data_IF_982661482311
#
_entry.id   IF_982661482311
#
_cell.length_a   1.000
_cell.length_b   1.000
_cell.length_c   1.000
_cell.angle_alpha   90.00
_cell.angle_beta   90.00
_cell.angle_gamma   90.00
#
_symmetry.space_group_name_H-M   'P 1'
#
loop_
_entity.id
_entity.type
_entity.pdbx_description
1 polymer ?
#
# COMPACT_ATOMS: atom_id res chain seq x y z
N UNK A 1 -9.82 32.39 9.08
CA UNK A 1 -10.76 31.00 8.91
C UNK A 1 -9.47 30.25 8.98
N UNK A 2 -9.94 29.12 9.75
CA UNK A 2 -8.40 27.81 10.18
C UNK A 2 -9.29 27.01 8.91
N UNK A 3 -8.06 26.91 8.04
CA UNK A 3 -8.26 25.58 7.14
C UNK A 3 -8.17 24.56 7.68
N UNK A 4 -9.09 24.06 7.62
CA UNK A 4 -9.78 22.53 8.57
C UNK A 4 -8.22 21.81 7.90
N UNK A 5 -7.47 21.06 9.04
CA UNK A 5 -7.33 19.93 8.09
C UNK A 5 -8.09 18.66 7.33
N UNK A 6 -8.23 18.46 6.12
CA UNK A 6 -9.03 17.55 5.60
C UNK A 6 -8.80 16.51 5.58
N UNK A 7 -9.62 15.85 6.69
CA UNK A 7 -9.47 14.59 7.70
C UNK A 7 -8.97 13.57 6.52
N UNK A 8 -8.66 12.69 6.24
CA UNK A 8 -8.03 11.51 5.75
C UNK A 8 -9.18 10.64 5.84
N UNK A 9 -9.94 10.88 4.22
CA UNK A 9 -10.68 9.25 4.16
C UNK A 9 -10.28 7.77 3.73
N UNK A 10 -11.10 7.17 4.76
CA UNK A 10 -10.85 5.70 4.71
C UNK A 10 -10.82 4.98 3.22
N UNK A 11 -9.80 4.07 2.61
CA UNK A 11 -9.82 3.55 1.40
C UNK A 11 -10.99 3.00 1.18
N UNK A 12 -11.41 2.15 2.02
CA UNK A 12 -13.13 1.30 2.17
C UNK A 12 -14.11 2.09 1.79
N UNK A 13 -14.62 3.86 2.29
CA UNK A 13 -15.41 4.55 1.80
C UNK A 13 -15.30 5.10 0.52
N UNK A 14 -13.42 5.48 0.16
CA UNK A 14 -13.24 5.96 -1.19
C UNK A 14 -13.40 5.37 -1.93
N UNK A 15 -13.42 3.68 -1.93
CA UNK A 15 -13.34 2.99 -2.54
C UNK A 15 -15.14 2.63 -3.03
N UNK A 16 -15.96 2.63 -2.53
CA UNK A 16 -17.39 1.82 -2.67
C UNK A 16 -17.11 0.61 -2.14
N UNK A 17 -16.71 0.33 -1.02
CA UNK A 17 -16.36 -1.17 -0.56
C UNK A 17 -17.06 -2.04 -0.49
N UNK A 18 -17.32 -3.42 -0.68
CA UNK A 18 -18.72 -4.02 0.27
C UNK A 18 -18.24 -4.81 1.69
N UNK A 19 -18.53 -4.35 2.53
CA UNK A 19 -18.00 -4.30 3.83
C UNK A 19 -18.30 -6.04 4.32
N UNK A 20 -19.25 -6.48 3.74
CA UNK A 20 -19.58 -8.19 3.91
C UNK A 20 -18.04 -8.57 3.66
N UNK A 21 -17.35 -8.31 3.01
CA UNK A 21 -15.87 -9.25 2.49
C UNK A 21 -15.02 -8.42 2.80
N UNK A 22 -14.01 -9.29 3.70
CA UNK A 22 -12.72 -8.39 4.40
C UNK A 22 -12.05 -9.39 4.04
N UNK A 23 -11.50 -10.14 2.74
CA UNK A 23 -10.96 -11.18 2.66
C UNK A 23 -10.45 -12.30 3.95
N UNK A 24 -11.44 -12.86 4.43
CA UNK A 24 -11.51 -13.77 5.83
C UNK A 24 -11.09 -14.71 4.32
N UNK A 25 -10.02 -15.80 5.71
CA UNK A 25 -9.81 -16.83 4.86
C UNK A 25 -8.82 -17.00 3.57
N UNK A 26 -8.37 -16.08 3.15
CA UNK A 26 -6.92 -15.13 2.07
C UNK A 26 -6.24 -14.93 2.42
N UNK A 27 -4.85 -15.62 1.91
CA UNK A 27 -3.55 -14.97 2.98
C UNK A 27 -2.77 -14.35 1.32
N UNK A 28 -2.26 -13.24 1.55
CA UNK A 28 -0.98 -12.38 1.02
C UNK A 28 -0.07 -12.60 1.20
N UNK A 29 0.64 -12.41 0.66
CA UNK A 29 2.07 -12.63 0.16
C UNK A 29 2.67 -11.27 0.30
N UNK A 30 4.21 -10.51 0.43
CA UNK A 30 4.35 -9.04 0.45
C UNK A 30 5.89 -9.45 0.45
N UNK A 31 6.27 -9.21 -0.52
CA UNK A 31 7.60 -8.60 -1.28
C UNK A 31 8.61 -7.39 -0.80
N UNK A 32 8.99 -7.08 0.22
CA UNK A 32 9.28 -5.77 0.44
C UNK A 32 10.24 -5.40 1.11
N UNK A 33 11.04 -3.90 1.08
CA UNK A 33 12.56 -4.37 1.77
C UNK A 33 12.39 -4.50 3.39
N UNK A 34 11.18 -4.85 3.98
CA UNK A 34 11.28 -4.95 5.35
C UNK A 34 10.13 -4.81 6.22
N UNK A 35 9.76 -5.37 7.11
CA UNK A 35 8.66 -5.23 7.92
C UNK A 35 8.15 -5.27 9.80
N UNK A 36 7.75 -4.39 9.94
CA UNK A 36 7.37 -4.38 11.93
C UNK A 36 6.04 -5.07 11.66
N UNK A 37 5.82 -5.47 12.66
CA UNK A 37 4.84 -6.40 13.53
C UNK A 37 3.25 -5.31 13.78
N UNK A 38 3.30 -4.70 12.94
CA UNK A 38 2.12 -3.47 13.68
C UNK A 38 0.75 -4.01 14.04
N UNK A 39 0.53 -3.15 15.41
CA UNK A 39 -1.01 -3.61 15.71
C UNK A 39 -1.90 -3.66 15.12
N UNK A 40 -2.23 -2.80 13.58
CA UNK A 40 -2.59 -3.04 12.72
C UNK A 40 -3.11 -4.50 11.92
N UNK A 41 -2.73 -5.60 12.24
CA UNK A 41 -1.92 -6.33 11.58
C UNK A 41 -2.18 -7.73 12.98
N UNK A 42 -1.71 -7.79 14.11
CA UNK A 42 -1.53 -8.15 15.25
C UNK A 42 -2.65 -8.33 16.48
N UNK A 43 -3.30 -6.78 16.87
CA UNK A 43 -4.20 -6.91 17.75
C UNK A 43 -5.45 -6.81 17.06
N UNK A 44 -6.98 -7.35 17.55
CA UNK A 44 -6.93 -8.37 18.80
C UNK A 44 -6.44 -9.80 18.61
N UNK A 45 -5.92 -9.90 17.21
CA UNK A 45 -5.82 -11.33 16.77
C UNK A 45 -4.36 -11.30 15.57
N UNK A 46 -3.21 -12.03 16.35
CA UNK A 46 -2.09 -11.83 15.10
C UNK A 46 -2.44 -12.99 13.68
N UNK A 47 -2.43 -11.83 12.73
CA UNK A 47 -2.47 -12.15 11.18
C UNK A 47 -1.32 -13.10 10.59
N UNK A 48 -0.66 -12.15 10.85
CA UNK A 48 1.09 -12.61 10.55
C UNK A 48 1.35 -14.56 10.49
N UNK A 49 1.27 -14.71 9.63
CA UNK A 49 1.15 -16.40 9.40
C UNK A 49 2.51 -16.66 8.95
N UNK A 50 3.68 -16.42 8.59
CA UNK A 50 4.74 -16.17 8.41
C UNK A 50 5.52 -15.09 7.85
N UNK A 51 6.85 -15.37 8.07
CA UNK A 51 7.78 -14.28 8.00
C UNK A 51 9.36 -14.91 7.63
N UNK A 52 9.62 -14.35 6.65
CA UNK A 52 10.83 -14.77 5.44
C UNK A 52 12.19 -14.05 5.44
N UNK A 53 12.97 -13.92 6.08
CA UNK A 53 13.99 -12.86 5.77
C UNK A 53 15.42 -13.46 4.57
N UNK A 54 15.60 -13.35 3.02
CA UNK A 54 16.38 -14.05 2.00
C UNK A 54 17.48 -13.71 2.94
N UNK A 55 17.86 -12.94 3.41
CA UNK A 55 19.42 -12.78 4.01
C UNK A 55 20.13 -13.69 5.12
N UNK A 56 18.78 -14.28 5.58
CA UNK A 56 19.24 -15.09 7.34
C UNK A 56 18.80 -16.34 6.98
N UNK A 57 19.19 -17.22 7.74
CA UNK A 57 19.15 -18.80 8.07
C UNK A 57 17.96 -19.16 8.96
N UNK A 58 17.57 -17.83 10.17
CA UNK A 58 16.57 -18.32 10.49
C UNK A 58 15.07 -17.34 10.64
N UNK A 59 14.62 -17.93 10.03
CA UNK A 59 13.22 -17.14 10.20
C UNK A 59 12.17 -17.32 11.34
N UNK A 60 11.69 -15.99 11.73
CA UNK A 60 10.92 -15.80 13.32
C UNK A 60 10.33 -14.59 13.38
N UNK A 61 8.97 -14.69 13.44
CA UNK A 61 8.06 -13.75 13.78
C UNK A 61 8.69 -12.42 14.78
N UNK A 62 9.21 -12.98 15.55
CA UNK A 62 9.97 -12.08 16.90
C UNK A 62 11.03 -10.86 16.26
N UNK A 63 11.48 -11.23 15.07
CA UNK A 63 12.29 -10.19 14.35
C UNK A 63 11.62 -9.21 13.96
N UNK A 64 10.12 -9.01 13.88
CA UNK A 64 9.21 -7.84 13.12
C UNK A 64 8.97 -7.16 14.83
N UNK A 65 9.56 -7.27 15.68
CA UNK A 65 8.47 -6.72 16.82
C UNK A 65 10.10 -5.79 17.18
N UNK A 66 11.27 -5.41 16.35
CA UNK A 66 12.19 -4.25 16.42
C UNK A 66 12.01 -3.74 15.13
N UNK A 67 11.85 -2.48 15.06
CA UNK A 67 11.97 -1.19 14.20
C UNK A 67 13.25 -0.94 13.29
N UNK A 68 12.97 -1.36 12.24
CA UNK A 68 14.69 -0.94 11.20
C UNK A 68 13.98 0.07 10.74
N UNK A 69 15.22 0.75 10.14
CA UNK A 69 15.05 1.66 8.93
C UNK A 69 14.31 1.38 7.65
N UNK A 70 14.58 -0.14 7.37
CA UNK A 70 13.93 -0.54 6.04
C UNK A 70 12.89 -1.26 6.19
N UNK A 71 12.16 -1.44 7.60
CA UNK A 71 10.65 -1.70 7.70
C UNK A 71 9.63 -1.07 7.44
N UNK A 72 9.68 0.79 7.49
CA UNK A 72 8.55 1.55 7.01
C UNK A 72 8.17 1.03 6.02
N UNK A 73 8.18 0.88 4.34
CA UNK A 73 7.98 0.76 3.21
C UNK A 73 7.27 -0.37 3.47
N UNK A 74 7.58 -1.52 4.34
CA UNK A 74 6.79 -3.19 3.88
C UNK A 74 5.82 -3.29 4.68
N UNK A 75 5.90 -2.21 5.85
CA UNK A 75 5.20 -2.38 7.25
C UNK A 75 3.73 -1.48 6.80
N UNK A 76 4.05 -0.64 5.72
CA UNK A 76 2.76 0.27 5.62
C UNK A 76 1.86 -0.41 4.20
N UNK A 77 2.93 -1.16 3.37
CA UNK A 77 1.80 -1.84 2.16
C UNK A 77 1.20 -3.23 2.68
N UNK A 78 2.00 -3.23 3.40
CA UNK A 78 1.45 -4.51 4.41
C UNK A 78 -0.35 -4.32 4.87
N UNK A 79 0.12 -3.23 5.96
CA UNK A 79 -0.95 -2.53 6.38
C UNK A 79 -2.00 -2.01 5.71
N UNK A 80 -1.87 -1.24 4.75
CA UNK A 80 -2.70 -0.68 3.32
C UNK A 80 -3.65 -1.61 2.75
N UNK A 81 -3.19 -2.73 3.08
CA UNK A 81 -3.51 -4.26 2.02
C UNK A 81 -4.41 -4.50 3.24
N UNK A 82 -3.95 -4.86 4.36
CA UNK A 82 -4.65 -6.05 5.15
C UNK A 82 -4.77 -5.19 6.69
N UNK A 83 -4.44 -4.25 7.19
CA UNK A 83 -4.49 -3.81 8.78
C UNK A 83 -6.46 -3.47 9.00
N UNK A 84 -6.67 -3.69 10.11
CA UNK A 84 -7.67 -3.76 10.54
C UNK A 84 -8.25 -2.17 11.40
N UNK A 85 -7.48 -1.90 11.12
CA UNK A 85 -7.19 -0.05 11.70
C UNK A 85 -7.17 -0.16 13.60
N UNK A 86 -6.63 -1.12 13.89
CA UNK A 86 -6.79 -1.22 15.49
C UNK A 86 -6.65 0.36 16.06
N UNK A 87 -5.45 0.98 15.28
CA UNK A 87 -4.80 2.00 16.34
C UNK A 87 -5.84 3.31 15.71
N UNK A 88 -6.66 2.87 15.18
CA UNK A 88 -7.77 3.98 14.93
C UNK A 88 -9.14 3.64 15.10
N UNK A 89 -9.49 2.26 15.91
CA UNK A 89 -10.48 2.12 16.48
C UNK A 89 -11.34 1.71 15.54
N UNK A 90 -10.34 0.92 14.13
CA UNK A 90 -11.30 0.74 12.84
C UNK A 90 -11.56 1.53 11.82
N UNK A 91 -11.42 2.94 11.76
CA UNK A 91 -11.30 4.09 10.74
C UNK A 91 -10.81 3.77 9.65
N UNK A 92 -9.31 3.60 10.33
CA UNK A 92 -8.36 3.47 8.95
C UNK A 92 -8.01 1.82 8.58
N UNK A 93 -9.03 1.19 8.46
CA UNK A 93 -9.06 -0.28 8.37
C UNK A 93 -8.78 -0.15 6.64
N UNK A 94 -8.19 -1.32 6.11
CA UNK A 94 -8.42 -1.53 4.90
C UNK A 94 -9.53 -2.37 4.17
N UNK A 95 -9.33 -2.36 3.16
CA UNK A 95 -10.16 -3.15 2.57
C UNK A 95 -10.47 -5.18 2.88
N UNK A 96 -9.44 -5.31 2.97
CA UNK A 96 -9.41 -6.87 2.95
C UNK A 96 -9.07 -6.93 5.08
N UNK A 97 -9.30 -6.31 5.74
CA UNK A 97 -8.55 -6.12 7.03
C UNK A 97 -8.93 -7.25 7.65
N UNK A 98 -9.53 -8.58 7.39
CA UNK A 98 -9.40 -9.74 8.18
C UNK A 98 -8.64 -10.74 7.02
N UNK A 99 -7.76 -10.67 6.01
CA UNK A 99 -7.12 -11.37 5.45
C UNK A 99 -5.37 -11.56 6.39
N UNK A 100 -5.43 -13.10 5.93
CA UNK A 100 -4.20 -12.90 6.74
C UNK A 100 -2.54 -12.93 6.07
N UNK A 101 -1.61 -12.41 6.14
CA UNK A 101 -0.20 -12.24 5.70
C UNK A 101 0.64 -12.83 6.15
N UNK A 102 1.78 -12.67 4.66
CA UNK A 102 3.37 -13.45 4.86
C UNK A 102 4.32 -12.46 3.96
N UNK A 103 4.97 -12.06 5.25
CA UNK A 103 6.08 -11.06 5.10
C UNK A 103 7.95 -11.54 4.55
N UNK A 104 7.82 -11.25 3.21
CA UNK A 104 8.97 -11.66 2.73
C UNK A 104 9.81 -10.70 2.65
N UNK A 105 10.78 -9.98 3.80
CA UNK A 105 12.00 -9.49 3.14
C UNK A 105 13.11 -9.67 2.20
N UNK A 106 12.98 -9.01 1.45
CA UNK A 106 13.84 -9.06 0.33
C UNK A 106 14.90 -7.57 -0.09
N UNK A 107 14.78 -6.65 0.85
CA UNK A 107 15.65 -5.58 1.16
C UNK A 107 16.73 -5.49 2.24
N UNK A 108 17.75 -4.56 2.24
CA UNK A 108 18.50 -4.47 3.40
C UNK A 108 17.98 -2.71 3.85
N UNK A 109 18.65 -2.37 2.69
CA UNK A 109 18.80 -0.53 3.15
C UNK A 109 18.38 0.34 1.58
N UNK A 110 18.00 0.80 1.01
CA UNK A 110 17.64 1.33 -0.48
C UNK A 110 16.99 0.89 -1.60
N UNK A 111 18.03 1.00 -2.43
CA UNK A 111 17.54 0.08 -3.50
C UNK A 111 17.32 -1.85 -3.09
N UNK A 112 16.20 -2.83 -4.07
CA UNK A 112 15.68 -3.63 -4.13
C UNK A 112 16.43 -4.30 -5.48
N UNK A 113 17.54 -4.91 -5.05
CA UNK A 113 17.76 -5.55 -6.72
C UNK A 113 16.96 -6.63 -7.35
N UNK A 114 16.56 -6.58 -8.25
CA UNK A 114 16.03 -7.50 -9.22
C UNK A 114 15.94 -8.88 -8.41
N UNK A 115 16.91 -9.91 -8.23
CA UNK A 115 17.91 -11.08 -8.00
C UNK A 115 17.21 -11.31 -6.61
N UNK A 116 16.72 -10.11 -6.06
CA UNK A 116 16.33 -10.42 -4.51
C UNK A 116 14.68 -10.83 -4.82
N UNK A 117 14.32 -10.04 -5.74
CA UNK A 117 12.54 -10.08 -5.62
C UNK A 117 12.55 -11.44 -5.96
N UNK A 118 13.71 -12.03 -7.48
CA UNK A 118 13.53 -13.31 -8.26
C UNK A 118 13.19 -14.39 -6.57
N UNK A 119 14.50 -13.84 -5.68
CA UNK A 119 15.00 -14.99 -4.61
C UNK A 119 13.81 -15.18 -3.36
N UNK A 120 12.99 -14.17 -3.87
CA UNK A 120 11.73 -13.74 -2.70
C UNK A 120 10.36 -14.51 -3.38
N UNK A 121 10.42 -14.50 -4.59
CA UNK A 121 9.17 -14.64 -4.88
C UNK A 121 9.52 -16.29 -5.68
N UNK A 122 10.53 -16.58 -5.56
CA UNK A 122 11.20 -18.42 -5.52
C UNK A 122 10.71 -19.10 -3.75
N UNK A 123 10.80 -18.42 -2.65
CA UNK A 123 10.33 -18.60 -1.93
C UNK A 123 9.02 -19.08 -1.46
N UNK A 124 8.70 -17.84 -2.30
CA UNK A 124 6.77 -17.66 -1.93
C UNK A 124 5.89 -19.02 -2.51
N UNK A 125 7.07 -19.26 -4.28
CA UNK A 125 6.18 -20.64 -4.74
C UNK A 125 6.44 -21.43 -4.49
N UNK A 126 7.17 -21.70 -3.82
CA UNK A 126 7.90 -22.89 -2.86
C UNK A 126 6.72 -23.38 -1.48
N UNK A 127 6.59 -22.56 -0.81
CA UNK A 127 5.63 -22.18 0.46
C UNK A 127 4.32 -21.60 0.27
N UNK A 128 4.25 -21.42 -1.20
CA UNK A 128 2.56 -21.51 -1.42
C UNK A 128 1.51 -22.30 -0.78
N UNK A 129 1.71 -23.51 -0.80
CA UNK A 129 1.03 -24.56 -0.36
C UNK A 129 0.77 -24.28 1.58
N UNK A 130 1.93 -24.28 1.86
CA UNK A 130 2.11 -24.43 2.84
C UNK A 130 1.56 -23.38 4.04
N UNK A 131 1.47 -22.47 3.62
CA UNK A 131 0.78 -20.91 3.95
C UNK A 131 -0.61 -20.62 3.25
N UNK A 132 -1.08 -21.45 2.35
CA UNK A 132 -2.26 -20.52 1.46
C UNK A 132 -1.92 -19.90 0.98
N UNK A 133 -1.13 -19.44 0.19
CA UNK A 133 -0.91 -18.25 -0.32
C UNK A 133 -1.91 -18.11 -1.77
N UNK A 134 -2.30 -17.09 -2.23
CA UNK A 134 -3.31 -17.17 -3.05
C UNK A 134 -2.87 -15.78 -3.87
N UNK A 135 -2.15 -14.93 -3.03
CA UNK A 135 -1.62 -13.80 -3.64
C UNK A 135 -0.52 -13.13 -3.21
N UNK A 136 0.02 -12.52 -4.28
CA UNK A 136 1.28 -11.71 -3.81
C UNK A 136 1.19 -10.11 -4.43
N UNK A 137 2.07 -9.39 -3.42
CA UNK A 137 1.99 -8.22 -3.32
C UNK A 137 3.72 -7.74 -3.79
N UNK A 138 3.98 -7.07 -4.80
CA UNK A 138 5.01 -6.81 -5.16
C UNK A 138 5.30 -5.23 -5.32
N UNK A 139 5.80 -4.49 -4.81
CA UNK A 139 5.54 -2.89 -4.67
C UNK A 139 7.20 -2.40 -4.75
N UNK A 140 7.88 -3.21 -5.78
CA UNK A 140 9.08 -2.97 -5.70
C UNK A 140 9.57 -3.21 -7.53
N UNK A 141 10.51 -2.72 -8.02
CA UNK A 141 10.31 -3.08 -9.73
C UNK A 141 11.99 -3.21 -9.79
N UNK A 142 12.61 -3.73 -10.68
CA UNK A 142 13.63 -4.10 -11.12
C UNK A 142 14.57 -3.55 -11.63
N UNK A 143 15.51 -4.00 -12.40
CA UNK A 143 16.55 -2.31 -12.70
C UNK A 143 16.70 -2.23 -13.59
N UNK A 144 15.95 -2.68 -14.57
CA UNK A 144 15.69 -2.60 -16.52
C UNK A 144 14.48 -2.84 -16.74
N UNK A 145 14.49 -2.19 -18.02
CA UNK A 145 13.19 -2.60 -19.04
C UNK A 145 13.41 -3.59 -19.66
N UNK A 146 12.93 -4.96 -19.55
CA UNK A 146 13.03 -5.94 -20.19
C UNK A 146 12.55 -6.87 -21.19
N UNK A 147 12.49 -7.13 -21.94
CA UNK A 147 11.06 -8.31 -23.04
C UNK A 147 10.80 -9.42 -21.53
N UNK A 148 9.79 -9.61 -21.27
CA UNK A 148 9.13 -10.67 -20.47
C UNK A 148 9.84 -11.78 -20.98
N UNK A 149 10.24 -12.41 -22.27
CA UNK A 149 10.14 -13.68 -22.65
C UNK A 149 11.52 -14.21 -22.25
N UNK A 150 12.73 -13.00 -21.93
CA UNK A 150 14.15 -13.36 -21.50
C UNK A 150 14.60 -12.99 -19.89
N UNK A 151 13.41 -12.09 -19.43
CA UNK A 151 13.69 -11.66 -18.04
C UNK A 151 13.37 -12.76 -17.60
N UNK A 152 14.25 -13.07 -16.07
CA UNK A 152 14.04 -14.32 -15.28
C UNK A 152 13.45 -14.16 -14.37
N UNK A 153 12.56 -12.78 -13.51
CA UNK A 153 11.67 -12.41 -12.63
C UNK A 153 10.33 -12.47 -13.34
N UNK A 154 9.95 -11.78 -14.71
CA UNK A 154 8.79 -12.24 -15.68
C UNK A 154 8.64 -13.54 -16.26
N UNK A 155 9.39 -14.85 -16.43
CA UNK A 155 9.12 -16.13 -16.24
C UNK A 155 9.18 -16.47 -15.15
N UNK A 156 9.24 -15.96 -13.62
CA UNK A 156 9.30 -16.36 -12.41
C UNK A 156 7.25 -16.47 -12.37
N UNK A 157 7.55 -14.68 -12.71
CA UNK A 157 5.62 -14.32 -12.35
C UNK A 157 4.61 -15.44 -13.03
N UNK A 158 4.94 -15.67 -14.36
CA UNK A 158 4.24 -16.13 -15.23
C UNK A 158 4.19 -17.76 -14.76
N UNK A 159 5.50 -18.24 -13.83
CA UNK A 159 5.26 -19.70 -13.41
C UNK A 159 4.24 -19.84 -11.75
N UNK A 160 4.57 -18.56 -11.04
CA UNK A 160 3.71 -18.50 -10.15
C UNK A 160 1.93 -18.31 -10.26
N UNK A 161 1.83 -17.11 -11.54
CA UNK A 161 0.37 -17.68 -12.09
C UNK A 161 -0.11 -18.29 -12.17
N UNK A 162 0.48 -19.29 -13.17
CA UNK A 162 -0.14 -20.75 -13.83
C UNK A 162 -0.30 -21.87 -12.32
N UNK A 163 0.16 -21.48 -11.16
CA UNK A 163 0.63 -22.39 -10.42
C UNK A 163 -0.31 -22.14 -9.25
N UNK A 164 -1.69 -21.12 -9.43
CA UNK A 164 -2.98 -20.37 -9.00
C UNK A 164 -2.60 -19.57 -8.35
N UNK A 165 -1.31 -18.58 -8.28
CA UNK A 165 -1.22 -17.73 -7.34
C UNK A 165 -1.52 -16.20 -8.16
N UNK A 166 -2.02 -15.29 -7.50
CA UNK A 166 -2.33 -14.10 -8.44
C UNK A 166 -1.46 -12.96 -8.05
N UNK A 167 -0.77 -12.49 -8.89
CA UNK A 167 0.43 -11.35 -8.48
C UNK A 167 0.07 -9.80 -9.15
N UNK A 168 0.56 -9.03 -8.01
CA UNK A 168 -0.26 -7.90 -8.08
C UNK A 168 1.12 -7.02 -7.71
N UNK A 169 1.01 -5.99 -8.95
CA UNK A 169 2.55 -5.10 -9.01
C UNK A 169 2.30 -3.56 -9.24
N UNK A 170 2.93 -3.01 -8.46
CA UNK A 170 3.45 -1.68 -8.57
C UNK A 170 4.52 -0.86 -9.91
N UNK A 171 3.08 -0.36 -10.42
CA UNK A 171 3.58 0.01 -12.32
C UNK A 171 4.53 0.52 -12.19
N UNK A 172 5.25 1.16 -11.37
CA UNK A 172 6.59 2.65 -10.77
C UNK A 172 5.88 4.09 -10.73
N UNK A 173 6.54 5.02 -10.42
CA UNK A 173 6.18 5.84 -10.24
C UNK A 173 7.23 7.17 -11.05
N UNK A 174 7.50 6.42 -12.15
CA UNK A 174 8.31 7.10 -12.98
C UNK A 174 7.39 7.88 -14.28
N UNK A 175 6.57 8.20 -14.27
CA UNK A 175 5.18 8.64 -15.23
C UNK A 175 5.67 9.93 -15.67
N UNK A 176 6.75 10.87 -14.92
CA UNK A 176 7.32 12.47 -16.02
C UNK A 176 8.30 12.25 -16.16
N UNK A 177 9.20 10.83 -16.10
CA UNK A 177 10.58 10.49 -16.83
C UNK A 177 10.23 10.08 -17.99
N UNK A 178 11.12 10.52 -19.28
CA UNK A 178 11.50 10.05 -20.26
C UNK A 178 11.25 8.99 -20.59
N UNK A 179 9.95 8.53 -21.83
CA UNK A 179 9.67 6.87 -22.07
C UNK A 179 9.04 5.95 -20.47
N UNK A 180 8.97 6.97 -19.78
CA UNK A 180 7.81 6.50 -18.56
C UNK A 180 7.68 5.23 -18.27
N UNK A 181 9.38 4.02 -17.95
CA UNK A 181 9.26 3.11 -18.16
C UNK A 181 8.12 2.10 -16.81
N UNK A 182 7.90 0.98 -17.48
CA UNK A 182 7.14 0.17 -16.94
C UNK A 182 8.18 -1.47 -16.91
N UNK A 183 8.92 -1.25 -15.67
CA UNK A 183 9.87 -2.33 -14.84
C UNK A 183 9.00 -4.06 -14.51
N UNK A 184 9.68 -5.15 -15.22
CA UNK A 184 9.95 -6.04 -14.24
C UNK A 184 9.31 -5.95 -12.63
N UNK A 185 8.49 -6.79 -12.21
CA UNK A 185 7.63 -7.58 -12.54
C UNK A 185 6.37 -6.79 -13.17
N UNK A 186 6.00 -5.53 -13.31
CA UNK A 186 4.80 -5.07 -13.47
C UNK A 186 4.49 -5.54 -15.21
N UNK A 187 6.19 -5.81 -15.97
CA UNK A 187 6.20 -5.70 -17.56
C UNK A 187 5.50 -7.21 -17.71
N UNK A 188 5.00 -8.27 -16.47
CA UNK A 188 5.10 -9.48 -17.22
C UNK A 188 3.38 -9.49 -17.22
N UNK A 189 3.54 -10.83 -18.47
CA UNK A 189 1.86 -10.54 -18.93
C UNK A 189 0.94 -10.97 -17.88
N UNK A 190 1.13 -11.64 -17.29
CA UNK A 190 -0.01 -12.22 -16.39
C UNK A 190 0.06 -11.72 -14.79
N UNK A 191 0.92 -10.73 -14.39
CA UNK A 191 1.14 -9.71 -13.43
C UNK A 191 -0.28 -8.90 -13.60
N UNK A 192 -0.78 -8.45 -12.91
CA UNK A 192 -1.63 -6.97 -12.31
C UNK A 192 -1.11 -5.67 -12.23
N UNK A 193 -1.07 -5.09 -13.01
CA UNK A 193 0.18 -3.89 -12.91
C UNK A 193 -1.05 -3.12 -12.15
N UNK A 194 -0.73 -2.32 -11.11
CA UNK A 194 -1.54 -1.07 -10.90
C UNK A 194 -1.01 -0.05 -10.96
N UNK A 195 -1.59 0.84 -11.38
CA UNK A 195 -1.13 2.99 -11.42
C UNK A 195 -1.60 3.10 -10.38
N UNK A 196 -1.47 4.69 -9.95
CA UNK A 196 -2.15 5.93 -8.96
C UNK A 196 -3.52 6.29 -9.43
N UNK A 197 -4.02 6.33 -8.92
CA UNK A 197 -5.32 7.19 -8.91
C UNK A 197 -4.94 8.54 -8.33
N UNK A 198 -5.04 9.19 -8.41
CA UNK A 198 -5.40 11.00 -7.61
C UNK A 198 -6.60 11.00 -7.60
N UNK A 199 -7.73 10.78 -6.56
CA UNK A 199 -8.85 10.99 -5.95
C UNK A 199 -9.62 12.24 -5.45
N UNK A 200 -7.61 13.33 -4.85
CA UNK A 200 -8.26 14.40 -4.14
C UNK A 200 -8.46 14.02 -3.03
N UNK A 201 -8.61 12.85 -2.01
CA UNK A 201 -9.14 11.97 -1.21
C UNK A 201 -10.36 13.05 -0.55
N UNK A 202 -11.43 12.55 -2.30
CA UNK A 202 -13.20 13.08 -2.08
C UNK A 202 -13.75 11.98 -2.01
N UNK A 203 -14.87 11.73 -2.59
CA UNK A 203 -15.81 10.71 -3.00
C UNK A 203 -16.85 11.45 -4.18
N UNK A 204 -16.20 12.42 -4.71
CA UNK A 204 -16.63 13.32 -5.95
C UNK A 204 -15.74 12.66 -7.13
N UNK A 205 -16.52 11.80 -7.84
CA UNK A 205 -15.42 11.16 -8.96
C UNK A 205 -15.43 12.29 -10.11
N UNK A 206 -16.12 13.09 -10.52
CA UNK A 206 -15.36 14.36 -10.99
C UNK A 206 -14.26 14.90 -10.85
N UNK A 207 -13.61 14.99 -9.61
CA UNK A 207 -12.06 15.43 -9.16
C UNK A 207 -11.26 14.51 -9.33
N UNK A 208 -11.40 13.33 -9.95
CA UNK A 208 -10.64 11.94 -10.18
C UNK A 208 -10.12 12.62 -11.46
N UNK A 209 -8.01 12.02 -10.81
CA UNK A 209 -7.12 12.11 -11.47
C UNK A 209 -6.35 11.58 -11.88
N UNK A 210 -4.87 11.58 -12.49
CA UNK A 210 -3.98 10.67 -12.41
C UNK A 210 -2.87 10.83 -11.45
N UNK A 211 -2.46 9.69 -10.64
CA UNK A 211 -0.79 9.92 -10.51
C UNK A 211 0.09 9.75 -11.33
N UNK A 212 1.53 10.28 -10.76
CA UNK A 212 2.60 10.32 -11.93
C UNK A 212 3.30 8.74 -11.61
N UNK A 213 2.13 7.70 -12.14
CA UNK A 213 2.46 5.94 -12.62
C UNK A 213 3.18 6.14 -13.82
N UNK A 214 4.26 5.42 -13.77
CA UNK A 214 4.68 4.38 -15.11
C UNK A 214 3.76 4.14 -15.76
N UNK A 215 3.50 4.09 -16.93
CA UNK A 215 2.41 3.79 -17.81
C UNK A 215 3.28 3.57 -19.58
N UNK A 216 2.23 2.97 -20.67
CA UNK A 216 2.16 2.69 -21.67
C UNK A 216 2.76 1.15 -22.01
N UNK A 217 2.82 0.97 -23.16
CA UNK A 217 3.55 -0.03 -24.09
C UNK A 217 4.45 -0.54 -23.17
N UNK A 218 4.76 -1.46 -22.61
CA UNK A 218 5.96 -2.25 -22.40
C UNK A 218 7.19 -2.45 -23.91
N UNK A 219 8.33 -2.58 -23.70
CA UNK A 219 9.29 -3.30 -24.54
C UNK A 219 8.42 -3.96 -25.57
N UNK A 220 7.64 -4.94 -25.14
CA UNK A 220 7.11 -6.56 -25.62
C UNK A 220 5.73 -5.43 -26.29
N UNK A 221 5.33 -4.42 -26.18
CA UNK A 221 3.88 -3.89 -26.83
C UNK A 221 2.99 -4.18 -25.69
N UNK A 222 2.84 -4.89 -24.61
CA UNK A 222 1.78 -5.19 -23.77
C UNK A 222 1.27 -3.73 -23.24
N UNK A 223 0.27 -3.22 -22.91
CA UNK A 223 -0.46 -2.02 -22.26
C UNK A 223 -0.31 -2.67 -20.94
N UNK A 224 0.27 -1.70 -20.34
CA UNK A 224 0.53 -0.97 -18.41
C UNK A 224 0.41 0.44 -18.20
N UNK A 225 -0.13 0.53 -16.84
CA UNK A 225 -1.08 -0.31 -15.88
C UNK A 225 -2.19 -1.33 -16.55
N UNK A 226 -2.76 -2.21 -15.75
CA UNK A 226 -4.20 -2.78 -16.06
C UNK A 226 -5.17 -2.00 -15.97
N UNK A 227 -4.87 -1.64 -14.35
CA UNK A 227 -6.02 -1.00 -13.82
C UNK A 227 -5.08 0.22 -12.44
N UNK A 228 -6.82 1.01 -12.40
CA UNK A 228 -6.00 2.07 -10.86
C UNK A 228 -6.83 2.25 -9.75
N UNK A 229 -5.77 2.36 -8.82
CA UNK A 229 -6.53 2.30 -7.13
C UNK A 229 -5.61 3.87 -6.49
N UNK A 230 -6.04 4.29 -5.77
CA UNK A 230 -5.44 5.18 -5.08
C UNK A 230 -4.12 4.95 -5.03
N UNK A 231 -3.57 6.27 -5.40
CA UNK A 231 -1.86 6.04 -5.25
C UNK A 231 -1.33 7.43 -4.49
N UNK A 232 -2.03 8.01 -4.02
CA UNK A 232 -2.15 9.52 -3.04
C UNK A 232 -3.34 9.37 -1.96
N UNK A 233 -2.79 10.54 -0.88
CA UNK A 233 -4.01 10.63 0.08
C UNK A 233 -4.20 9.43 1.19
N UNK A 234 -2.97 8.23 1.01
CA UNK A 234 -3.62 7.10 1.68
C UNK A 234 -3.29 7.05 3.12
N UNK A 235 -3.63 6.85 3.85
CA UNK A 235 -3.30 6.83 4.97
C UNK A 235 -2.74 5.77 5.63
N UNK A 236 -0.89 5.77 5.50
CA UNK A 236 0.15 4.80 5.90
C UNK A 236 0.22 4.84 7.59
N UNK A 237 0.70 3.79 7.89
CA UNK A 237 0.87 3.93 9.36
C UNK A 237 2.61 4.07 9.57
N UNK A 238 2.90 4.73 10.99
CA UNK A 238 3.75 5.39 10.97
C UNK A 238 4.57 4.41 11.66
N UNK A 239 5.56 3.99 11.05
CA UNK A 239 6.84 3.27 11.68
C UNK A 239 7.34 3.52 13.58
N UNK A 240 6.46 2.85 14.50
CA UNK A 240 6.76 3.02 15.87
C UNK A 240 8.70 3.14 16.14
N UNK A 241 8.73 3.91 17.53
CA UNK A 241 10.32 4.25 17.82
C UNK A 241 11.41 4.78 16.66
N UNK A 242 10.45 5.63 15.65
CA UNK A 242 11.41 6.66 15.26
C UNK A 242 11.31 7.72 15.20
N UNK A 243 11.89 8.85 14.93
CA UNK A 243 12.04 10.72 14.90
C UNK A 243 10.39 10.72 14.08
N UNK A 244 9.98 10.40 13.25
CA UNK A 244 8.95 10.56 12.54
C UNK A 244 7.91 10.15 13.58
N UNK A 245 7.84 9.35 14.07
CA UNK A 245 6.46 8.92 15.35
C UNK A 245 6.38 9.91 15.98
N UNK A 246 7.84 10.33 16.74
CA UNK A 246 8.20 11.25 17.80
C UNK A 246 7.29 12.62 17.34
N UNK A 247 7.63 13.41 16.44
CA UNK A 247 7.31 14.42 15.90
C UNK A 247 5.67 14.17 15.17
N UNK A 248 5.32 12.78 14.25
CA UNK A 248 3.71 12.60 14.25
C UNK A 248 2.72 12.86 15.63
N UNK A 249 3.51 12.34 17.02
CA UNK A 249 2.59 12.25 18.37
C UNK A 249 3.15 13.71 18.75
N UNK A 250 3.99 14.09 18.80
CA UNK A 250 3.89 15.74 19.07
C UNK A 250 3.19 16.59 19.00
N UNK A 251 3.18 16.69 17.18
CA UNK A 251 2.20 17.45 16.53
C UNK A 251 0.56 17.07 16.53
N UNK A 252 0.07 16.41 16.96
CA UNK A 252 -1.23 15.47 17.07
C UNK A 252 -1.48 16.07 18.29
N UNK A 253 -0.63 16.13 19.32
CA UNK A 253 -1.25 16.24 20.74
C UNK A 253 -0.94 17.91 20.73
N UNK A 254 -0.27 18.19 20.32
CA UNK A 254 -0.35 20.19 20.06
C UNK A 254 -0.91 20.42 19.36
N UNK A 255 -1.81 19.81 18.05
CA UNK A 255 -3.07 20.46 17.42
C UNK A 255 -4.78 20.13 18.47
N UNK A 256 -4.39 19.45 19.21
CA UNK A 256 -5.87 18.92 19.87
C UNK A 256 -6.08 19.54 21.35
N UNK A 257 -4.88 19.87 21.90
CA UNK A 257 -4.25 20.31 23.06
C UNK A 257 -4.82 21.88 23.29
N UNK A 258 -5.43 21.77 24.26
CA UNK A 258 -5.99 23.63 24.85
C UNK A 258 -4.80 24.41 24.73
N UNK A 259 -5.07 25.91 24.58
CA UNK A 259 -4.21 26.61 23.98
C UNK A 259 -2.98 27.28 25.55
N UNK A 260 -3.77 27.11 26.37
CA UNK A 260 -3.22 27.31 27.87
C UNK A 260 -1.90 26.00 27.91
N UNK A 261 -2.13 24.89 27.19
CA UNK A 261 -1.26 24.05 27.52
C UNK A 261 -0.19 23.18 26.87
N UNK A 262 -0.25 23.98 25.49
CA UNK A 262 0.75 24.17 23.94
C UNK A 262 1.89 24.52 24.84
N UNK A 263 2.03 25.55 26.02
CA UNK A 263 3.87 25.80 26.35
C UNK A 263 4.09 24.25 26.92
N UNK A 264 3.56 24.18 27.57
CA UNK A 264 4.02 22.88 28.72
C UNK A 264 4.34 21.52 28.24
N UNK A 265 3.47 21.01 27.03
CA UNK A 265 3.65 20.35 25.72
C UNK A 265 5.26 20.61 25.19
N UNK A 266 5.77 21.69 25.02
CA UNK A 266 6.77 22.13 23.88
C UNK A 266 7.73 21.71 24.81
N UNK A 267 7.44 22.52 26.21
CA UNK A 267 8.61 22.05 27.42
C UNK A 267 8.74 20.81 27.70
N UNK A 268 8.56 20.17 27.19
CA UNK A 268 7.95 18.35 28.03
C UNK A 268 8.85 17.70 26.74
N UNK A 269 8.68 18.34 25.27
CA UNK A 269 9.15 17.92 24.03
C UNK A 269 10.27 18.62 23.40
N UNK A 270 11.01 19.09 24.21
CA UNK A 270 12.41 20.12 23.75
C UNK A 270 13.03 19.52 22.86
N UNK A 271 13.55 18.75 22.31
CA UNK A 271 14.58 18.00 21.86
C UNK A 271 13.83 17.08 20.80
N UNK A 272 12.15 17.17 20.62
CA UNK A 272 11.72 16.26 19.30
C UNK A 272 11.43 17.18 18.04
N UNK A 273 11.11 18.69 18.07
CA UNK A 273 11.12 19.87 16.87
C UNK A 273 11.89 20.65 17.53
N UNK A 274 13.23 21.69 16.93
CA UNK A 274 14.22 22.88 17.65
C UNK A 274 13.14 23.98 17.48
N UNK A 275 11.93 24.21 15.64
CA UNK A 275 11.62 24.87 15.71
C UNK A 275 10.24 25.16 16.20
N UNK A 276 9.28 24.22 16.95
CA UNK A 276 8.71 24.19 17.94
C UNK A 276 8.95 24.83 19.15
N UNK A 277 10.10 24.14 19.74
CA UNK A 277 10.87 24.62 20.86
C UNK A 277 10.89 26.19 20.71
N UNK A 278 11.72 26.73 19.97
CA UNK A 278 12.29 28.50 19.69
C UNK A 278 10.77 28.84 19.50
N UNK A 279 9.67 28.09 18.85
CA UNK A 279 8.36 29.27 19.06
C UNK A 279 7.80 29.31 20.29
N UNK A 280 7.86 28.87 21.36
CA UNK A 280 7.19 28.44 22.88
C UNK A 280 6.54 29.78 23.09
N UNK A 281 7.10 30.37 23.23
CA UNK A 281 6.75 31.71 23.89
C UNK A 281 5.89 33.04 22.61
N UNK A 282 6.03 32.13 21.44
CA UNK A 282 4.87 33.05 20.53
C UNK A 282 3.33 33.47 20.88
N UNK A 283 3.16 34.32 20.13
CA UNK A 283 1.58 34.66 20.24
C UNK A 283 1.07 33.20 20.34
N UNK A 284 -0.01 32.39 20.79
CA UNK A 284 -1.12 31.09 20.95
C UNK A 284 -1.46 31.34 18.91
N UNK A 285 -1.96 32.56 18.34
CA UNK A 285 -2.24 32.12 17.21
C UNK A 285 -1.05 31.86 15.86
N UNK A 286 0.10 32.42 16.06
CA UNK A 286 1.36 32.41 15.41
C UNK A 286 2.10 31.00 15.54
N UNK A 287 2.20 30.21 17.12
CA UNK A 287 2.09 28.93 17.25
C UNK A 287 1.19 28.20 17.04
N UNK A 288 -0.27 28.42 16.65
CA UNK A 288 -1.03 27.79 16.35
C UNK A 288 -1.35 27.27 14.84
N UNK A 289 -0.57 28.19 13.78
CA UNK A 289 0.04 28.43 11.91
C UNK A 289 1.11 27.49 11.87
N UNK A 290 2.20 27.43 13.20
CA UNK A 290 2.96 26.85 13.15
C UNK A 290 3.09 25.23 12.98
N UNK A 291 1.85 24.89 14.47
CA UNK A 291 2.14 23.56 14.58
C UNK A 291 0.70 22.79 13.08
N UNK A 292 0.33 23.41 12.60
CA UNK A 292 -0.69 23.02 11.59
C UNK A 292 0.52 23.32 10.18
N UNK A 293 1.65 23.84 9.87
CA UNK A 293 2.32 23.98 8.93
C UNK A 293 3.63 22.29 8.88
N UNK A 294 3.66 22.36 10.02
CA UNK A 294 4.29 20.99 10.32
C UNK A 294 3.60 19.20 10.85
N UNK A 295 1.89 19.99 10.71
CA UNK A 295 1.45 18.56 10.46
C UNK A 295 1.36 18.48 8.80
N UNK A 296 1.15 19.93 7.66
CA UNK A 296 1.08 19.25 6.51
C UNK A 296 2.32 19.15 6.09
N UNK A 297 3.70 19.75 6.70
CA UNK A 297 4.82 19.41 5.93
C UNK A 297 5.27 17.65 6.22
N UNK A 298 4.93 17.41 7.27
CA UNK A 298 5.04 15.85 7.60
C UNK A 298 4.07 14.55 7.21
N UNK A 299 3.36 15.52 6.49
CA UNK A 299 1.53 14.54 6.37
C UNK A 299 1.11 13.79 7.46
N UNK A 300 1.35 14.73 8.17
CA UNK A 300 0.76 14.06 9.79
C UNK A 300 -0.55 13.79 9.66
N UNK A 301 -1.21 12.67 9.67
CA UNK A 301 -2.79 12.63 10.03
C UNK A 301 -3.69 12.52 11.57
N UNK A 302 -2.42 11.53 12.36
CA UNK A 302 -2.52 11.86 13.56
C UNK A 302 -1.43 10.91 14.05
N UNK A 303 -1.40 10.74 15.29
CA UNK A 303 -0.19 10.43 16.21
C UNK A 303 0.21 8.34 15.45
N UNK A 304 -0.52 7.96 15.08
CA UNK A 304 -0.37 6.90 14.14
C UNK A 304 0.05 6.80 13.02
N UNK A 305 -0.95 7.39 12.24
CA UNK A 305 -1.03 7.76 10.21
C UNK A 305 -0.78 8.76 10.04
N UNK A 306 -0.03 8.37 8.19
CA UNK A 306 0.79 9.80 8.07
C UNK A 306 -0.29 9.81 6.19
N UNK A 307 -0.28 10.52 5.39
CA UNK A 307 -0.89 10.45 4.11
C UNK A 307 0.79 9.87 3.19
N UNK A 308 0.39 8.88 2.92
CA UNK A 308 1.68 8.44 1.97
C UNK A 308 1.09 8.02 0.23
N UNK A 309 1.89 8.60 -0.79
CA UNK A 309 2.01 8.25 -2.06
C UNK A 309 2.85 7.51 -2.85
N UNK A 310 2.17 7.02 -3.87
CA UNK A 310 2.92 6.03 -4.80
C UNK A 310 2.13 4.78 -5.20
N UNK A 311 2.58 4.32 -6.44
CA UNK A 311 1.74 2.99 -6.51
C UNK A 311 2.40 1.83 -5.86
N UNK A 312 3.16 1.80 -5.00
CA UNK A 312 3.35 0.80 -4.00
C UNK A 312 2.28 1.08 -2.68
N UNK A 313 1.57 1.61 -2.89
CA UNK A 313 -0.06 2.12 -2.17
C UNK A 313 -1.16 1.41 -2.56
N UNK A 314 -0.87 1.84 -4.17
CA UNK A 314 -1.97 1.35 -4.91
C UNK A 314 -2.33 -0.52 -5.31
N UNK A 315 -1.20 -0.56 -5.41
CA UNK A 315 -1.00 -2.44 -5.47
C UNK A 315 -1.42 -3.16 -4.27
N UNK A 316 -1.57 -2.62 -3.22
CA UNK A 316 -2.15 -3.08 -1.82
C UNK A 316 -2.99 -2.64 -1.97
N UNK A 317 -3.89 -2.07 -2.20
CA UNK A 317 -5.26 -1.64 -2.28
C UNK A 317 -5.81 -2.92 -2.96
N UNK A 318 -5.22 -3.09 -4.50
CA UNK A 318 -6.02 -3.64 -5.42
C UNK A 318 -5.53 -5.07 -4.68
N UNK A 319 -4.40 -5.83 -4.38
CA UNK A 319 -4.87 -7.26 -3.31
C UNK A 319 -5.53 -7.34 -2.81
N UNK A 320 -6.31 -6.16 -1.91
CA UNK A 320 -7.30 -6.47 -0.86
C UNK A 320 -8.09 -6.40 -1.52
N UNK A 321 -8.61 -5.96 -2.33
CA UNK A 321 -9.77 -6.20 -3.87
C UNK A 321 -9.71 -8.03 -4.27
N UNK A 322 -8.53 -8.23 -4.33
CA UNK A 322 -8.52 -9.50 -5.02
C UNK A 322 -8.89 -10.76 -3.77
N UNK A 323 -8.43 -10.26 -2.59
CA UNK A 323 -8.96 -10.77 -1.46
C UNK A 323 -10.27 -10.91 -1.18
N UNK A 324 -10.91 -9.91 -1.31
CA UNK A 324 -12.60 -10.17 -1.02
C UNK A 324 -13.12 -10.64 -2.06
N UNK A 325 -12.95 -10.76 -3.53
CA UNK A 325 -13.09 -11.49 -4.87
C UNK A 325 -12.81 -12.76 -4.20
N UNK A 326 -11.77 -13.24 -3.93
CA UNK A 326 -11.43 -14.91 -3.11
C UNK A 326 -12.23 -15.28 -2.08
N UNK A 327 -12.78 -14.27 -0.85
CA UNK A 327 -13.57 -14.74 -0.38
C UNK A 327 -15.03 -15.39 -1.08
N UNK A 328 -15.00 -14.32 -1.35
CA UNK A 328 -16.75 -14.59 -2.01
C UNK A 328 -16.68 -15.75 -3.19
N UNK A 329 -15.58 -16.24 -3.74
CA UNK A 329 -15.50 -17.29 -4.66
C UNK A 329 -14.23 -17.82 -4.86
N UNK A 330 -13.38 -18.69 -4.14
CA UNK A 330 -12.36 -19.38 -3.56
C UNK A 330 -12.14 -20.38 -4.77
N UNK A 331 -12.61 -20.13 -5.82
CA UNK A 331 -12.52 -20.91 -6.85
C UNK A 331 -11.69 -20.13 -8.14
N UNK A 332 -11.70 -19.25 -8.54
CA UNK A 332 -11.44 -18.08 -8.90
C UNK A 332 -9.77 -18.65 -9.37
N UNK A 333 -9.51 -18.65 -10.69
CA UNK A 333 -8.32 -18.59 -11.29
C UNK A 333 -7.87 -17.16 -11.24
N UNK A 334 -5.96 -17.09 -11.58
CA UNK A 334 -5.51 -15.88 -11.20
C UNK A 334 -6.23 -14.98 -12.69
N UNK A 335 -6.47 -15.51 -14.04
CA UNK A 335 -7.01 -14.95 -15.09
C UNK A 335 -8.08 -14.51 -14.87
N UNK A 336 -8.98 -15.39 -14.02
CA UNK A 336 -10.74 -14.62 -13.82
C UNK A 336 -10.38 -13.85 -13.35
N UNK A 337 -9.52 -13.89 -12.37
CA UNK A 337 -9.40 -12.34 -11.01
C UNK A 337 -8.99 -11.41 -11.89
N UNK A 338 -7.84 -10.97 -12.85
CA UNK A 338 -7.50 -10.16 -13.94
C UNK A 338 -8.85 -9.76 -14.73
N UNK A 339 -9.22 -10.82 -15.01
CA UNK A 339 -10.20 -10.63 -16.09
C UNK A 339 -11.81 -9.05 -15.68
N UNK A 340 -12.30 -9.83 -14.46
CA UNK A 340 -13.06 -9.52 -13.92
C UNK A 340 -12.32 -8.14 -13.32
N UNK A 341 -11.79 -7.64 -12.59
CA UNK A 341 -10.55 -6.41 -12.51
C UNK A 341 -11.10 -5.17 -13.74
N UNK A 342 -10.82 -6.07 -14.94
CA UNK A 342 -10.42 -5.49 -16.34
C UNK A 342 -12.24 -4.97 -16.52
N UNK A 343 -12.86 -5.73 -16.49
CA UNK A 343 -14.27 -5.61 -17.27
C UNK A 343 -15.19 -5.17 -16.02
N UNK A 344 -14.94 -5.05 -14.61
CA UNK A 344 -15.92 -4.02 -13.90
C UNK A 344 -15.16 -2.65 -13.75
N UNK A 345 -14.11 -2.41 -14.22
CA UNK A 345 -13.49 -1.08 -13.88
C UNK A 345 -13.80 0.06 -14.40
N UNK A 346 -13.51 1.44 -13.83
CA UNK A 346 -14.46 2.80 -14.51
C UNK A 346 -13.65 3.28 -14.78
N UNK A 347 -13.45 3.71 -16.39
CA UNK A 347 -12.70 4.82 -16.62
C UNK A 347 -12.97 5.88 -16.15
N UNK A 348 -11.79 6.61 -16.01
CA UNK A 348 -11.39 8.17 -15.72
C UNK A 348 -11.77 9.23 -17.05
N UNK A 349 -13.20 9.81 -17.30
CA UNK A 349 -13.08 10.38 -18.47
C UNK A 349 -11.99 11.66 -18.53
N UNK A 350 -11.44 12.07 -19.81
CA UNK A 350 -10.10 12.67 -20.36
C UNK A 350 -9.09 12.27 -20.31
N UNK A 351 -8.86 10.99 -19.53
CA UNK A 351 -7.42 10.45 -19.07
C UNK A 351 -6.89 9.27 -20.26
N UNK A 352 -6.05 9.34 -21.21
CA UNK A 352 -5.28 8.54 -21.88
C UNK A 352 -5.74 7.24 -21.23
N UNK A 353 -5.90 5.83 -22.31
CA UNK A 353 -5.68 4.92 -21.75
C UNK A 353 -4.51 3.95 -21.21
N UNK A 354 -3.58 4.44 -22.01
CA UNK A 354 -2.18 4.55 -21.82
C UNK A 354 -1.76 4.48 -20.37
N UNK A 355 -2.37 5.32 -20.10
CA UNK A 355 -2.20 6.01 -18.40
C UNK A 355 -2.88 5.79 -17.04
N UNK A 356 -4.28 5.26 -17.60
CA UNK A 356 -5.08 4.69 -16.53
C UNK A 356 -5.79 3.03 -17.10
N UNK A 357 -4.75 2.47 -17.57
CA UNK A 357 -5.35 1.07 -18.51
C UNK A 357 -6.81 1.02 -18.88
N UNK A 358 -7.53 0.23 -17.80
CA UNK A 358 -9.58 0.27 -17.90
C UNK A 358 -9.78 0.88 -17.12
N UNK A 359 -9.34 1.19 -16.31
CA UNK A 359 -9.39 2.37 -15.40
C UNK A 359 -9.45 2.11 -13.68
N UNK A 360 -10.23 2.81 -12.75
CA UNK A 360 -10.33 2.66 -11.50
C UNK A 360 -11.17 1.35 -10.80
N UNK A 361 -10.30 0.38 -10.38
CA UNK A 361 -10.96 -1.14 -9.74
C UNK A 361 -12.35 -0.56 -9.04
N UNK A 362 -13.40 -1.25 -9.16
CA UNK A 362 -14.65 -0.72 -8.67
C UNK A 362 -15.00 -2.09 -7.38
N UNK A 363 -14.57 -2.50 -6.21
CA UNK A 363 -14.40 -3.50 -5.17
C UNK A 363 -16.09 -3.81 -4.95
N UNK A 364 -17.06 -3.36 -5.61
CA UNK A 364 -18.20 -3.48 -5.12
C UNK A 364 -18.48 -4.30 -6.61
N UNK A 365 -18.63 -4.12 -7.50
CA UNK A 365 -18.45 -4.62 -8.89
C UNK A 365 -17.58 -5.86 -9.11
N UNK A 366 -16.02 -5.21 -8.99
CA UNK A 366 -15.39 -6.98 -8.72
C UNK A 366 -16.00 -8.11 -7.72
N UNK A 367 -16.40 -7.60 -6.56
CA UNK A 367 -16.68 -8.77 -5.80
C UNK A 367 -18.44 -9.58 -6.08
N UNK A 368 -19.11 -8.65 -6.80
CA UNK A 368 -20.22 -9.48 -7.22
C UNK A 368 -19.86 -9.99 -8.97
N UNK A 369 -19.03 -9.65 -9.60
CA UNK A 369 -18.98 -10.22 -10.56
C UNK A 369 -18.40 -11.81 -10.37
N UNK A 370 -17.14 -11.62 -9.38
CA UNK A 370 -16.63 -12.75 -8.77
C UNK A 370 -18.16 -14.18 -8.03
N UNK A 371 -18.91 -13.16 -7.49
CA UNK A 371 -19.68 -14.34 -7.12
C UNK A 371 -20.93 -15.13 -7.97
N UNK A 372 -21.00 -14.12 -9.40
CA UNK A 372 -21.47 -14.67 -9.95
C UNK A 372 -21.09 -15.90 -11.02
N UNK A 373 -19.65 -16.06 -11.08
CA UNK A 373 -19.03 -17.02 -11.32
C UNK A 373 -18.87 -18.10 -10.56
N UNK A 374 -19.51 -18.22 -9.48
CA UNK A 374 -19.35 -19.02 -7.74
C UNK A 374 -20.12 -20.19 -8.43
N UNK A 375 -21.36 -20.24 -9.37
CA UNK A 375 -22.28 -21.28 -9.94
C UNK A 375 -21.69 -22.04 -10.67
#
# INVERSE_FOLDING_TARGET
MSEVVEQALPVPVRMDADERYTGRGVTIAFLDSGFYAHKDLTEPTNRIVAYHNIFETKDGISALETADVASWHGMMTSVVAAGNGHLSDGFYRSIASDAKVVLVKIGKTGRIPESNIVTGLHWVFENKDKYEISIVNISAGGDFEQSYLTNPLCQLVEKVVSAGVTVVCAVGNAGLAPGHPVLPPASAPSSIAVGGLDDQNSLDRARRGMYRSSYGPTVDGLQKPEVIAPGIWVAGPILPHTPTADEARLYAELDTAADDDLRDIILANETIDKDIYAARDLPVSLLRQLITIKLKEGNVINEHYKFVDGTSFAAPIVSSIVACMLEANPKLTPQQVKRILIETAERVEGIEVDRQGWGVVVPKNAVHAALRLRT
#
